data_IF_933124848177
#
_entry.id   IF_933124848177
#
_cell.length_a   1.000
_cell.length_b   1.000
_cell.length_c   1.000
_cell.angle_alpha   90.00
_cell.angle_beta   90.00
_cell.angle_gamma   90.00
#
_symmetry.space_group_name_H-M   'P 1'
#
loop_
_entity.id
_entity.type
_entity.pdbx_description
1 polymer ?
#
# COMPACT_ATOMS: atom_id res chain seq x y z
N UNK A 1 -4.78 11.40 -18.27
CA UNK A 1 -3.99 12.01 -17.31
C UNK A 1 -3.08 11.28 -15.83
N UNK A 2 -1.71 11.38 -15.96
CA UNK A 2 -0.89 10.64 -15.58
C UNK A 2 -1.26 11.20 -13.96
N UNK A 3 -1.99 10.14 -13.39
CA UNK A 3 -2.32 10.01 -11.69
C UNK A 3 -1.50 9.85 -11.05
N UNK A 4 -0.96 10.20 -10.28
CA UNK A 4 -0.40 10.13 -9.01
C UNK A 4 -1.42 10.03 -8.04
N UNK A 5 -1.63 8.93 -7.51
CA UNK A 5 -2.49 8.59 -5.98
C UNK A 5 -2.19 9.02 -4.77
N UNK A 6 -2.07 9.67 -3.61
CA UNK A 6 -2.02 10.05 -2.32
C UNK A 6 -2.25 9.00 -1.70
N UNK A 7 -1.45 7.88 -1.15
CA UNK A 7 -1.71 6.90 -0.08
C UNK A 7 -1.61 7.45 1.27
N UNK A 8 -2.57 8.09 2.07
CA UNK A 8 -3.06 8.20 3.46
C UNK A 8 -3.91 7.55 4.57
N UNK A 9 -2.68 7.60 5.68
CA UNK A 9 -3.16 6.35 6.31
C UNK A 9 -2.51 6.28 8.04
N UNK A 10 -2.77 5.11 8.54
CA UNK A 10 -2.16 5.00 9.74
C UNK A 10 -1.07 3.87 9.94
N UNK A 11 0.45 3.86 10.08
CA UNK A 11 0.85 2.91 9.76
C UNK A 11 1.69 2.29 10.71
N UNK A 12 0.86 2.31 12.61
CA UNK A 12 1.73 2.36 13.46
C UNK A 12 1.19 1.60 14.71
N UNK A 13 2.44 0.70 14.70
CA UNK A 13 1.39 -0.78 15.72
C UNK A 13 2.95 -0.57 16.83
N UNK A 14 2.32 -1.49 17.87
CA UNK A 14 3.30 -1.65 18.81
C UNK A 14 4.29 -2.58 17.96
N UNK A 15 5.59 -1.64 18.66
CA UNK A 15 6.77 -2.85 18.35
C UNK A 15 7.24 -3.03 16.95
N UNK A 16 7.27 -1.75 16.17
CA UNK A 16 6.77 -1.23 14.79
C UNK A 16 7.90 -1.36 14.18
N UNK A 17 8.80 -2.18 12.95
CA UNK A 17 9.66 -2.07 12.12
C UNK A 17 9.82 -1.43 11.30
N UNK A 18 8.60 -1.83 10.29
CA UNK A 18 8.53 -0.88 9.00
C UNK A 18 6.80 -1.23 8.67
N UNK A 19 6.67 -0.64 7.55
CA UNK A 19 5.76 -1.09 6.22
C UNK A 19 6.04 -1.05 5.05
N UNK A 20 4.84 -1.24 4.38
CA UNK A 20 5.04 -2.09 3.23
C UNK A 20 3.99 -1.42 2.37
N UNK A 21 3.80 -0.76 1.13
CA UNK A 21 2.56 -0.79 0.71
C UNK A 21 2.40 -1.28 -0.61
N UNK A 22 1.40 -2.37 -0.77
CA UNK A 22 1.73 -3.34 -2.20
C UNK A 22 0.06 -2.64 -2.99
N UNK A 23 0.79 -3.62 -4.33
CA UNK A 23 -0.11 -3.23 -5.27
C UNK A 23 -0.61 -4.34 -5.91
N UNK A 24 -1.75 -5.23 -5.91
CA UNK A 24 -2.40 -6.69 -6.69
C UNK A 24 -3.40 -6.16 -8.06
N UNK A 25 -3.21 -7.16 -8.81
CA UNK A 25 -4.09 -6.71 -10.07
C UNK A 25 -5.30 -7.32 -9.88
N UNK A 26 -6.87 -6.91 -9.86
CA UNK A 26 -7.91 -7.40 -9.77
C UNK A 26 -8.45 -6.88 -8.02
N UNK A 27 -9.80 -7.57 -7.87
CA UNK A 27 -10.63 -7.19 -6.84
C UNK A 27 -10.11 -8.23 -6.00
N UNK A 28 -9.32 -9.28 -5.97
CA UNK A 28 -8.81 -10.19 -5.26
C UNK A 28 -7.44 -11.03 -5.79
N UNK A 29 -6.47 -9.93 -5.67
CA UNK A 29 -4.87 -10.18 -6.19
C UNK A 29 -4.28 -11.64 -5.59
N UNK A 30 -4.30 -12.51 -6.08
CA UNK A 30 -3.33 -13.32 -5.56
C UNK A 30 -1.36 -13.28 -5.97
N UNK A 31 -1.28 -11.82 -6.61
CA UNK A 31 -0.18 -11.25 -6.53
C UNK A 31 0.05 -9.95 -6.21
N UNK A 32 1.51 -9.79 -5.20
CA UNK A 32 1.43 -8.36 -4.69
C UNK A 32 2.52 -8.01 -4.93
N UNK A 33 2.96 -6.34 -5.56
CA UNK A 33 4.04 -5.75 -5.86
C UNK A 33 4.33 -4.85 -4.93
N UNK A 34 5.33 -4.84 -4.32
CA UNK A 34 5.40 -3.09 -3.77
C UNK A 34 5.84 -2.19 -4.43
N UNK A 35 5.15 -0.96 -4.02
CA UNK A 35 5.03 0.09 -5.06
C UNK A 35 6.50 0.50 -4.56
N UNK A 36 6.75 0.64 -3.65
CA UNK A 36 7.97 1.85 -3.22
C UNK A 36 8.76 0.59 -2.00
N UNK A 37 9.89 1.44 -1.40
CA UNK A 37 10.56 0.47 -0.48
C UNK A 37 10.40 0.47 1.06
N UNK A 38 10.58 0.06 1.38
CA UNK A 38 10.21 -0.52 3.18
C UNK A 38 10.59 0.83 3.58
N UNK A 39 9.66 1.20 4.47
CA UNK A 39 9.38 2.60 5.27
C UNK A 39 9.24 2.25 6.53
N UNK A 40 10.66 2.61 7.30
CA UNK A 40 10.80 2.39 8.96
C UNK A 40 10.64 3.53 9.65
N UNK A 41 9.68 4.11 9.08
CA UNK A 41 9.00 5.17 9.91
C UNK A 41 7.58 5.39 10.04
N UNK A 42 6.99 5.02 11.28
CA UNK A 42 5.84 4.77 11.79
C UNK A 42 5.00 6.10 11.20
N UNK A 43 4.04 6.16 10.81
CA UNK A 43 2.95 7.71 10.40
C UNK A 43 1.76 6.86 11.25
N UNK A 44 0.97 7.83 11.41
CA UNK A 44 -0.25 8.12 12.41
C UNK A 44 -0.98 10.02 11.26
N UNK A 45 -2.57 8.84 11.07
CA UNK A 45 -3.03 9.76 9.99
C UNK A 45 -2.62 10.72 9.03
N UNK A 46 -1.14 9.98 8.47
CA UNK A 46 -0.52 10.74 7.47
C UNK A 46 0.31 10.59 6.27
N UNK A 47 0.59 11.16 5.63
CA UNK A 47 0.95 10.54 4.03
C UNK A 47 2.06 8.98 4.00
N UNK A 48 1.41 8.03 3.46
CA UNK A 48 2.12 6.56 3.52
C UNK A 48 3.08 6.52 2.36
N UNK A 49 2.38 6.29 1.31
CA UNK A 49 2.99 6.46 -0.02
C UNK A 49 2.45 7.42 -1.43
N UNK A 50 3.06 7.04 -2.52
CA UNK A 50 2.56 7.63 -3.70
C UNK A 50 2.56 6.49 -4.61
N UNK A 51 1.39 6.54 -5.44
CA UNK A 51 1.04 4.82 -6.11
C UNK A 51 1.26 6.35 -7.63
N UNK A 52 2.31 5.68 -8.40
CA UNK A 52 2.42 6.44 -10.12
C UNK A 52 1.39 5.60 -10.73
N UNK A 53 0.10 5.46 -10.62
CA UNK A 53 -1.03 4.92 -11.99
C UNK A 53 -0.42 5.70 -13.90
N UNK A 54 -0.20 6.24 -13.69
CA UNK A 54 0.44 6.56 -14.91
C UNK A 54 0.97 5.33 -15.79
N UNK A 55 1.29 4.67 -15.29
CA UNK A 55 2.19 3.29 -16.00
C UNK A 55 0.95 2.02 -15.73
N UNK A 56 0.33 2.02 -15.23
CA UNK A 56 -0.72 1.52 -14.80
C UNK A 56 -1.83 1.00 -15.88
N UNK A 57 -2.25 -0.03 -16.71
CA UNK A 57 -3.16 -0.18 -17.65
C UNK A 57 -4.18 0.14 -17.13
N UNK A 58 -5.58 0.49 -17.73
CA UNK A 58 -6.64 0.49 -17.27
C UNK A 58 -7.16 -0.54 -16.44
N UNK A 59 -8.19 -0.51 -15.69
CA UNK A 59 -8.25 -1.63 -14.91
C UNK A 59 -8.44 -1.45 -13.12
N UNK A 60 -9.12 -2.49 -12.24
CA UNK A 60 -9.45 -2.62 -11.23
C UNK A 60 -8.20 -3.15 -10.59
N UNK A 61 -7.72 -2.65 -9.45
CA UNK A 61 -6.36 -2.86 -8.43
C UNK A 61 -6.80 -3.33 -7.14
N UNK A 62 -6.23 -3.75 -6.35
CA UNK A 62 -6.51 -3.53 -4.94
C UNK A 62 -5.40 -3.19 -4.01
N UNK A 63 -5.11 -2.37 -3.43
CA UNK A 63 -3.39 -1.70 -2.45
C UNK A 63 -3.70 -2.57 -0.87
N UNK A 64 -2.58 -2.95 -0.68
CA UNK A 64 -2.81 -3.26 0.50
C UNK A 64 -1.96 -2.52 1.42
N UNK A 65 -1.92 -2.05 2.53
CA UNK A 65 -0.60 -2.19 4.05
C UNK A 65 -0.48 -2.75 4.54
N UNK A 66 0.96 -3.21 4.76
CA UNK A 66 1.00 -4.28 5.72
C UNK A 66 2.48 -3.77 6.80
N UNK A 67 1.83 -3.82 7.72
CA UNK A 67 2.43 -3.31 9.05
C UNK A 67 3.27 -4.22 9.59
N UNK A 68 4.70 -4.35 9.61
CA UNK A 68 5.50 -5.43 10.44
C UNK A 68 6.30 -5.28 11.40
N UNK A 69 5.89 -5.94 12.57
CA UNK A 69 6.81 -5.39 14.02
C UNK A 69 8.31 -5.68 14.03
N UNK A 70 9.12 -6.05 15.31
CA UNK A 70 10.29 -6.30 15.46
C UNK A 70 10.49 -8.05 15.50
N UNK A 71 9.38 -8.31 15.73
CA UNK A 71 9.19 -10.08 15.73
C UNK A 71 8.58 -10.52 14.69
N UNK A 72 8.57 -9.61 13.56
CA UNK A 72 8.32 -10.44 11.96
C UNK A 72 6.25 -10.57 12.05
N UNK A 73 5.84 -10.15 13.18
CA UNK A 73 4.49 -10.30 13.38
C UNK A 73 3.82 -9.59 11.76
N UNK A 74 2.81 -9.08 11.49
CA UNK A 74 1.84 -8.26 11.30
C UNK A 74 0.35 -8.66 11.15
N UNK A 75 -0.29 -7.58 11.54
CA UNK A 75 -1.93 -7.05 11.46
C UNK A 75 -2.40 -7.87 10.68
N UNK A 76 -3.77 -8.04 10.29
CA UNK A 76 -4.75 -8.12 9.19
C UNK A 76 -4.31 -7.12 8.17
N UNK A 77 -3.57 -7.10 6.72
CA UNK A 77 -3.68 -6.18 5.81
C UNK A 77 -5.06 -5.39 5.61
N UNK A 78 -4.75 -3.78 5.71
CA UNK A 78 -5.55 -3.19 5.18
C UNK A 78 -6.01 -2.59 3.74
N UNK A 79 -6.76 -3.48 3.37
CA UNK A 79 -6.71 -3.75 1.51
C UNK A 79 -7.96 -2.37 1.30
N UNK A 80 -7.59 -1.97 0.04
CA UNK A 80 -8.76 -0.99 -0.26
C UNK A 80 -8.15 -1.34 -2.05
N UNK A 81 -9.91 -0.91 -2.96
CA UNK A 81 -9.71 -0.94 -3.97
C UNK A 81 -9.66 0.09 -4.53
N UNK A 82 -9.26 0.45 -5.98
CA UNK A 82 -8.89 1.50 -6.86
C UNK A 82 -9.22 0.74 -8.04
N UNK A 83 -9.92 1.84 -9.08
CA UNK A 83 -10.22 1.84 -10.74
C UNK A 83 -9.19 2.84 -11.22
N UNK A 84 -8.61 1.91 -12.43
CA UNK A 84 -7.68 2.94 -12.85
C UNK A 84 -8.52 3.14 -14.36
N UNK A 85 -8.95 3.96 -14.51
CA UNK A 85 -9.51 4.47 -16.19
C UNK A 85 -8.80 5.72 -16.58
N UNK A 86 -8.53 5.74 -18.25
CA UNK A 86 -7.57 6.27 -18.92
C UNK A 86 -8.24 7.15 -20.14
#
# INVERSE_FOLDING_TARGET
MSGSVDIRGTASIANFSFYKVEIGLGEHPTRWTSISELHRTPVTDGFLDVLDASTLPAGTYSLRLVVVDVTGNFPPPCEVQIVVAH
#
